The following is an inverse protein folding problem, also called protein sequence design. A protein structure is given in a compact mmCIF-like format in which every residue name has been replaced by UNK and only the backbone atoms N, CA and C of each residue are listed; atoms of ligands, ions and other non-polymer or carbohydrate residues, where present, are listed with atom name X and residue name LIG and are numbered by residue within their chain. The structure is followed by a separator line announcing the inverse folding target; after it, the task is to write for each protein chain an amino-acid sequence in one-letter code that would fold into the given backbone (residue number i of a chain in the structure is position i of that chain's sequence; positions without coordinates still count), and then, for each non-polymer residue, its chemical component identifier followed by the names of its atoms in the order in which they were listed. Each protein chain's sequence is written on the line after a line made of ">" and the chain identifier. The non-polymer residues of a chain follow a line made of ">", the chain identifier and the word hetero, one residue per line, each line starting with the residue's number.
data_IF_959722079516
#
_entry.id   IF_959722079516
#
_cell.length_a   1.000
_cell.length_b   1.000
_cell.length_c   1.000
_cell.angle_alpha   90.00
_cell.angle_beta   90.00
_cell.angle_gamma   90.00
#
_symmetry.space_group_name_H-M   'P 1'
#
loop_
_entity.id
_entity.type
_entity.pdbx_description
1 polymer ?
#
# COMPACT_ATOMS: atom_id res chain seq x y z
N UNK A 1 9.39 -32.05 4.30
CA UNK A 1 8.17 -31.21 3.49
C UNK A 1 8.99 -29.83 3.91
N UNK A 2 8.47 -28.80 2.75
CA UNK A 2 9.68 -27.31 2.73
C UNK A 2 8.51 -26.22 3.20
N UNK A 3 8.34 -25.75 4.01
CA UNK A 3 7.32 -24.42 4.51
C UNK A 3 7.88 -23.22 3.92
N UNK A 4 7.53 -22.36 2.68
CA UNK A 4 8.62 -20.97 2.18
C UNK A 4 7.90 -20.43 2.93
N UNK A 5 6.23 -20.07 3.45
CA UNK A 5 5.69 -18.79 3.36
C UNK A 5 5.75 -18.07 5.07
N UNK A 6 7.17 -18.42 5.66
CA UNK A 6 7.05 -17.86 6.86
C UNK A 6 8.16 -16.95 6.78
N UNK A 7 9.16 -16.80 5.81
CA UNK A 7 10.41 -16.25 6.35
C UNK A 7 10.92 -15.02 5.30
N UNK A 8 9.50 -14.50 4.97
CA UNK A 8 9.21 -13.33 4.34
C UNK A 8 10.08 -13.43 2.89
N UNK A 9 10.52 -12.44 2.31
CA UNK A 9 11.41 -12.37 0.85
C UNK A 9 12.46 -13.65 0.88
N UNK A 10 13.48 -13.80 1.91
CA UNK A 10 14.10 -14.44 2.44
C UNK A 10 14.05 -16.38 1.86
N UNK A 11 12.94 -16.39 2.71
CA UNK A 11 12.10 -17.96 2.52
C UNK A 11 11.76 -18.19 1.23
N UNK A 12 10.85 -17.08 0.37
CA UNK A 12 10.34 -17.50 -0.82
C UNK A 12 11.87 -17.80 -1.70
N UNK A 13 12.74 -16.57 -1.71
CA UNK A 13 14.07 -16.79 -3.03
C UNK A 13 14.37 -17.92 -2.50
N UNK A 14 14.66 -17.99 -0.63
CA UNK A 14 15.32 -19.50 -0.70
C UNK A 14 14.91 -20.84 -1.56
N UNK A 15 13.87 -21.15 -1.08
CA UNK A 15 12.98 -22.26 -1.62
C UNK A 15 12.77 -22.23 -2.91
N UNK A 16 12.69 -21.21 -3.80
CA UNK A 16 12.54 -21.75 -5.23
C UNK A 16 14.04 -21.79 -5.79
N UNK A 17 15.01 -20.97 -5.11
CA UNK A 17 16.39 -21.52 -5.63
C UNK A 17 16.88 -22.77 -4.97
N UNK A 18 16.46 -23.58 -4.37
CA UNK A 18 16.29 -24.83 -4.07
C UNK A 18 15.75 -26.35 -5.04
N UNK A 19 14.60 -25.06 -5.32
CA UNK A 19 13.74 -26.27 -5.87
C UNK A 19 14.75 -26.16 -7.90
N UNK A 20 14.80 -24.56 -7.98
CA UNK A 20 15.44 -24.97 -9.41
C UNK A 20 16.74 -25.68 -9.75
N UNK A 21 17.58 -25.47 -8.39
CA UNK A 21 18.56 -26.59 -8.35
C UNK A 21 18.43 -27.85 -8.16
N UNK A 22 17.03 -28.90 -8.25
CA UNK A 22 16.81 -29.54 -8.00
C UNK A 22 17.07 -30.25 -6.56
N UNK A 23 17.33 -29.18 -5.57
CA UNK A 23 17.71 -30.35 -4.35
C UNK A 23 16.40 -30.42 -3.34
N UNK A 24 15.45 -30.13 -3.93
CA UNK A 24 14.27 -30.40 -3.48
C UNK A 24 13.60 -32.16 -4.24
N UNK A 25 13.85 -32.51 -5.04
CA UNK A 25 13.61 -33.82 -6.16
C UNK A 25 14.57 -34.68 -5.60
N UNK A 26 15.64 -34.05 -5.37
CA UNK A 26 17.06 -34.91 -5.32
C UNK A 26 16.55 -35.59 -3.63
N UNK A 27 15.67 -34.66 -2.74
CA UNK A 27 16.00 -35.32 -1.33
C UNK A 27 14.51 -35.40 -0.81
N UNK A 28 13.86 -35.60 -1.96
CA UNK A 28 12.47 -35.74 -1.45
C UNK A 28 11.62 -35.08 -0.85
N UNK A 29 12.00 -33.34 -1.22
CA UNK A 29 10.91 -32.10 0.36
C UNK A 29 10.04 -32.19 -0.71
N UNK A 30 8.70 -32.10 -0.29
CA UNK A 30 7.80 -31.42 -1.06
C UNK A 30 7.40 -30.17 -0.20
N UNK A 31 6.84 -29.51 -1.11
CA UNK A 31 7.13 -27.73 -1.05
C UNK A 31 5.59 -27.98 -0.38
N UNK A 32 5.38 -26.94 0.69
CA UNK A 32 4.15 -27.06 0.93
C UNK A 32 3.56 -25.85 1.53
N UNK A 33 2.17 -25.31 1.99
CA UNK A 33 1.21 -24.02 2.10
C UNK A 33 1.26 -23.32 0.84
N UNK A 34 2.06 -23.04 -0.03
CA UNK A 34 2.18 -22.33 -1.39
C UNK A 34 3.33 -22.94 -2.05
N UNK A 35 2.97 -23.43 -3.36
CA UNK A 35 3.69 -24.26 -4.50
C UNK A 35 4.40 -23.44 -5.39
N UNK A 36 5.55 -23.67 -5.92
CA UNK A 36 5.88 -22.65 -6.94
C UNK A 36 5.65 -21.68 -7.97
N UNK A 37 4.49 -22.49 -8.99
CA UNK A 37 3.60 -21.82 -9.49
C UNK A 37 3.15 -20.86 -9.08
N UNK A 38 2.40 -20.52 -7.92
CA UNK A 38 1.71 -19.46 -7.49
C UNK A 38 2.80 -18.85 -6.54
N UNK A 39 3.63 -18.87 -6.20
CA UNK A 39 4.85 -17.99 -6.13
C UNK A 39 5.65 -17.38 -7.02
N UNK A 40 5.94 -17.54 -7.72
CA UNK A 40 6.38 -17.31 -9.25
C UNK A 40 5.28 -16.44 -9.98
N UNK A 41 3.70 -16.76 -10.17
CA UNK A 41 3.01 -15.85 -10.46
C UNK A 41 2.65 -14.85 -9.81
N UNK A 42 2.36 -14.76 -8.56
CA UNK A 42 2.36 -13.41 -7.48
C UNK A 42 3.27 -12.54 -7.57
N UNK A 43 4.60 -13.18 -7.61
CA UNK A 43 5.88 -12.67 -7.49
C UNK A 43 6.31 -11.79 -8.94
N UNK A 44 5.99 -12.42 -10.03
CA UNK A 44 6.28 -12.09 -11.67
C UNK A 44 5.07 -10.78 -11.86
N UNK A 45 5.51 -9.64 -11.50
CA UNK A 45 4.64 -8.83 -12.17
C UNK A 45 3.47 -8.60 -13.71
N UNK A 46 4.25 -9.45 -14.58
CA UNK A 46 3.97 -9.80 -15.30
C UNK A 46 2.49 -10.90 -15.49
N UNK A 47 3.14 -11.74 -15.09
CA UNK A 47 2.42 -13.03 -14.36
C UNK A 47 1.25 -12.74 -14.03
N UNK A 48 1.23 -11.89 -12.92
CA UNK A 48 0.37 -11.57 -11.76
C UNK A 48 -0.34 -10.59 -12.73
N UNK A 49 -0.38 -9.62 -13.53
CA UNK A 49 -1.07 -8.78 -14.42
C UNK A 49 -2.03 -9.71 -15.52
N UNK A 50 -1.24 -10.50 -16.00
CA UNK A 50 -1.96 -11.58 -17.19
C UNK A 50 -2.95 -12.30 -16.46
N UNK A 51 -2.99 -13.06 -14.83
CA UNK A 51 -4.03 -13.57 -13.89
C UNK A 51 -4.91 -12.50 -13.90
N UNK A 52 -4.48 -11.38 -13.52
CA UNK A 52 -5.76 -10.49 -12.71
C UNK A 52 -7.10 -10.40 -14.20
N UNK A 53 -5.95 -9.73 -15.79
CA UNK A 53 -6.86 -10.10 -16.48
C UNK A 53 -7.51 -11.44 -16.78
N UNK A 54 -7.43 -12.69 -16.46
CA UNK A 54 -8.26 -13.58 -16.67
C UNK A 54 -9.03 -13.55 -15.98
N UNK A 55 -9.52 -13.36 -14.64
CA UNK A 55 -10.19 -12.76 -13.51
C UNK A 55 -10.75 -11.70 -14.05
N UNK A 56 -10.61 -10.72 -15.02
CA UNK A 56 -11.60 -9.33 -15.07
C UNK A 56 -11.35 -8.53 -13.86
N UNK A 57 -10.00 -8.71 -13.41
CA UNK A 57 -9.72 -7.36 -12.43
C UNK A 57 -8.95 -6.79 -13.51
N UNK A 58 -9.28 -5.14 -13.07
CA UNK A 58 -8.52 -4.05 -13.80
C UNK A 58 -7.51 -3.78 -13.37
N UNK A 59 -6.42 -3.85 -14.15
CA UNK A 59 -5.03 -3.44 -13.96
C UNK A 59 -4.65 -2.08 -14.89
N UNK A 60 -4.26 -1.37 -13.59
CA UNK A 60 -3.28 0.45 -14.04
C UNK A 60 -3.18 0.83 -15.25
N UNK A 61 -4.05 1.54 -16.39
CA UNK A 61 -3.34 1.72 -17.50
C UNK A 61 -2.01 2.23 -17.72
N UNK A 62 -1.27 1.59 -18.42
CA UNK A 62 -0.38 1.30 -19.05
C UNK A 62 0.09 1.38 -20.72
N UNK A 63 1.44 2.23 -21.14
CA UNK A 63 1.34 2.44 -22.20
C UNK A 63 3.16 2.45 -22.58
N UNK A 64 3.29 2.27 -23.35
CA UNK A 64 4.96 2.14 -24.18
C UNK A 64 5.20 3.26 -25.26
N UNK A 65 5.49 4.29 -25.68
CA UNK A 65 5.73 5.27 -26.43
C UNK A 65 7.45 4.95 -26.97
N UNK A 66 7.50 5.27 -28.26
CA UNK A 66 9.02 4.85 -28.54
C UNK A 66 9.19 5.88 -29.33
N UNK A 67 10.31 7.04 -29.71
CA UNK A 67 10.45 7.76 -31.29
C UNK A 67 11.05 7.11 -32.11
N UNK A 68 10.76 7.44 -33.42
CA UNK A 68 10.65 6.45 -34.20
C UNK A 68 12.05 6.59 -34.50
N UNK A 69 13.20 5.56 -35.41
CA UNK A 69 14.30 5.81 -35.46
C UNK A 69 14.89 6.43 -37.14
N UNK A 70 15.38 7.29 -37.73
CA UNK A 70 15.37 8.14 -38.53
C UNK A 70 16.75 7.51 -39.21
N UNK A 71 16.66 7.26 -40.70
CA UNK A 71 17.67 6.86 -41.48
C UNK A 71 19.47 7.27 -41.54
N UNK A 72 19.41 8.32 -40.83
CA UNK A 72 20.63 8.58 -39.82
C UNK A 72 20.93 8.01 -39.11
N UNK A 73 20.08 7.23 -38.12
CA UNK A 73 20.22 6.32 -36.77
C UNK A 73 19.87 7.49 -35.70
N UNK A 74 19.61 8.53 -35.88
CA UNK A 74 19.09 9.66 -34.67
C UNK A 74 17.49 9.53 -34.28
N UNK A 75 16.82 8.91 -33.47
CA UNK A 75 15.67 9.26 -33.33
C UNK A 75 14.81 10.37 -33.23
N UNK A 76 13.50 10.58 -33.47
CA UNK A 76 13.19 11.77 -33.75
C UNK A 76 12.17 12.01 -32.70
N UNK A 77 12.30 12.66 -31.68
CA UNK A 77 11.75 13.08 -30.33
C UNK A 77 10.70 13.58 -30.69
N UNK A 78 10.12 14.26 -31.59
CA UNK A 78 9.14 15.38 -31.41
C UNK A 78 8.17 14.12 -32.38
N UNK A 79 8.70 13.79 -33.11
CA UNK A 79 7.02 12.32 -33.31
C UNK A 79 6.69 11.38 -32.44
N UNK A 80 7.67 11.02 -31.73
CA UNK A 80 7.52 10.06 -30.05
C UNK A 80 7.01 10.74 -29.38
N UNK A 81 7.06 12.81 -28.76
CA UNK A 81 6.13 13.07 -28.25
C UNK A 81 5.08 13.38 -28.34
N UNK A 82 4.50 13.53 -29.84
CA UNK A 82 2.98 14.11 -30.56
C UNK A 82 2.76 12.25 -29.78
N UNK A 83 2.88 11.12 -30.57
CA UNK A 83 2.49 10.03 -29.49
C UNK A 83 2.05 9.68 -28.19
N UNK A 84 3.18 10.47 -27.54
CA UNK A 84 3.08 10.79 -25.71
C UNK A 84 1.73 11.29 -25.69
N UNK A 85 1.54 12.46 -26.61
CA UNK A 85 0.53 13.29 -26.15
C UNK A 85 -0.43 12.74 -26.35
N UNK A 86 -0.99 12.42 -27.34
CA UNK A 86 -2.29 11.43 -27.95
C UNK A 86 -2.73 9.99 -26.49
N UNK A 87 -1.25 9.74 -26.22
CA UNK A 87 -1.28 8.40 -24.84
C UNK A 87 -2.44 9.23 -23.57
N UNK A 88 -1.62 10.16 -23.33
CA UNK A 88 -2.80 10.92 -22.48
C UNK A 88 -3.71 11.08 -22.03
N UNK A 89 -4.67 10.71 -23.26
CA UNK A 89 -6.05 10.67 -23.28
C UNK A 89 -6.57 9.17 -22.78
N UNK A 90 -5.74 8.03 -22.61
CA UNK A 90 -5.79 6.81 -22.69
C UNK A 90 -5.35 6.87 -20.96
N UNK A 91 -4.05 7.10 -20.76
CA UNK A 91 -3.46 6.89 -19.40
C UNK A 91 -3.94 7.74 -18.45
N UNK A 92 -4.22 9.07 -18.49
CA UNK A 92 -5.08 10.35 -18.02
C UNK A 92 -4.26 11.03 -17.34
N UNK A 93 -4.01 11.65 -16.10
CA UNK A 93 -3.02 11.94 -15.29
C UNK A 93 -4.11 12.07 -13.76
N UNK A 94 -2.70 12.04 -12.62
CA UNK A 94 -1.17 12.16 -13.04
C UNK A 94 -1.00 11.05 -13.89
N UNK A 95 0.37 10.76 -14.10
CA UNK A 95 0.86 9.48 -14.83
C UNK A 95 2.72 9.70 -14.65
N UNK A 96 3.10 8.60 -14.53
CA UNK A 96 4.04 8.22 -14.10
C UNK A 96 4.80 7.79 -14.97
N UNK A 97 6.31 8.62 -15.41
CA UNK A 97 6.85 8.92 -17.15
C UNK A 97 8.16 8.15 -16.95
N UNK A 98 8.47 6.58 -17.00
CA UNK A 98 9.94 5.82 -16.86
C UNK A 98 10.35 5.35 -18.42
N UNK A 99 11.73 6.23 -18.52
CA UNK A 99 12.50 6.38 -19.42
C UNK A 99 13.04 4.55 -19.15
N UNK A 100 13.11 3.53 -20.77
CA UNK A 100 13.44 2.75 -20.72
C UNK A 100 15.12 2.63 -20.59
N UNK A 101 15.53 1.57 -19.81
CA UNK A 101 16.74 1.05 -19.78
C UNK A 101 17.99 2.51 -19.05
N UNK A 102 17.34 3.00 -18.15
CA UNK A 102 17.64 3.84 -17.51
C UNK A 102 17.60 3.23 -15.78
N UNK A 103 18.55 4.36 -15.43
CA UNK A 103 18.68 3.64 -13.49
C UNK A 103 18.44 4.70 -13.08
N UNK A 104 17.66 4.77 -11.44
CA UNK A 104 17.45 6.00 -10.73
C UNK A 104 16.12 7.28 -11.18
N UNK A 105 15.58 6.33 -12.06
CA UNK A 105 14.74 7.61 -12.43
C UNK A 105 15.50 8.90 -13.11
N UNK A 106 16.21 8.75 -14.21
CA UNK A 106 16.79 9.74 -14.69
C UNK A 106 16.04 10.13 -16.22
N UNK A 107 15.34 11.23 -16.04
CA UNK A 107 14.61 11.97 -17.57
C UNK A 107 13.12 11.20 -17.20
N UNK A 108 12.61 10.54 -16.05
CA UNK A 108 11.20 10.49 -15.71
C UNK A 108 10.73 11.33 -14.74
N UNK A 109 9.93 11.07 -14.37
CA UNK A 109 8.93 12.13 -13.23
C UNK A 109 7.49 11.52 -13.00
N UNK A 110 6.75 11.99 -11.88
CA UNK A 110 5.56 12.49 -12.00
C UNK A 110 4.40 13.54 -12.69
N UNK A 111 3.86 13.23 -13.77
CA UNK A 111 3.38 14.15 -14.34
C UNK A 111 2.15 14.71 -13.91
N UNK A 112 1.57 15.91 -13.25
CA UNK A 112 0.06 16.10 -12.74
C UNK A 112 -0.44 17.24 -13.47
N UNK A 113 0.19 17.57 -14.57
CA UNK A 113 -0.78 18.60 -15.36
C UNK A 113 -0.03 18.13 -16.77
N UNK A 114 -0.27 18.61 -17.76
CA UNK A 114 -0.26 18.29 -19.72
C UNK A 114 1.53 19.09 -19.56
N UNK A 115 1.73 19.96 -18.61
CA UNK A 115 2.92 20.85 -19.19
C UNK A 115 4.10 20.04 -18.75
N UNK A 116 3.74 19.50 -17.15
CA UNK A 116 4.73 18.47 -16.50
C UNK A 116 5.11 16.95 -17.62
N UNK A 117 3.46 16.96 -18.03
CA UNK A 117 3.73 15.63 -18.67
C UNK A 117 4.08 15.51 -20.12
N UNK A 118 4.35 16.33 -20.78
CA UNK A 118 5.27 17.20 -21.87
C UNK A 118 6.40 16.95 -21.46
N UNK A 119 7.22 17.65 -20.49
CA UNK A 119 8.27 17.87 -20.02
C UNK A 119 8.99 16.26 -19.57
N UNK A 120 8.17 15.62 -19.09
CA UNK A 120 8.97 14.18 -18.48
C UNK A 120 9.08 13.49 -19.40
N UNK A 121 7.84 12.89 -20.37
CA UNK A 121 7.42 12.92 -21.85
C UNK A 121 9.44 12.99 -22.88
N UNK A 122 9.07 14.30 -22.98
CA UNK A 122 10.69 14.82 -24.19
C UNK A 122 11.89 14.33 -23.42
N UNK A 123 12.15 14.81 -21.88
CA UNK A 123 13.22 14.43 -20.94
C UNK A 123 13.82 12.93 -21.06
N UNK A 124 12.45 12.31 -21.04
CA UNK A 124 12.63 10.43 -20.97
C UNK A 124 13.27 9.99 -21.95
N UNK A 125 12.54 10.19 -23.10
CA UNK A 125 12.68 9.93 -24.39
C UNK A 125 14.21 10.54 -24.66
N UNK A 126 14.29 11.27 -24.31
CA UNK A 126 16.21 12.16 -24.26
C UNK A 126 17.04 11.41 -23.47
N UNK A 127 16.85 10.84 -22.32
CA UNK A 127 17.59 10.03 -21.40
C UNK A 127 17.90 8.90 -21.88
N UNK A 128 16.40 8.06 -22.62
CA UNK A 128 16.44 6.24 -22.85
C UNK A 128 17.64 6.28 -24.09
N UNK A 129 18.50 5.52 -24.04
CA UNK A 129 19.45 4.98 -25.40
C UNK A 129 18.31 4.29 -26.36
N UNK A 130 17.15 3.97 -26.10
CA UNK A 130 16.48 3.34 -27.13
C UNK A 130 15.14 4.43 -27.56
N UNK A 131 15.24 5.75 -27.04
CA UNK A 131 14.23 6.72 -26.89
C UNK A 131 12.80 6.51 -26.50
N UNK A 132 12.76 5.79 -25.77
CA UNK A 132 11.31 4.77 -25.20
C UNK A 132 11.06 4.91 -23.67
N UNK A 133 9.99 5.24 -23.49
CA UNK A 133 9.20 5.39 -22.01
C UNK A 133 7.95 5.03 -21.87
N UNK A 134 7.83 4.52 -20.76
CA UNK A 134 6.80 3.79 -20.08
C UNK A 134 5.88 4.52 -19.47
N UNK A 135 4.61 4.81 -20.06
CA UNK A 135 3.72 5.60 -19.36
C UNK A 135 2.71 4.95 -18.87
N UNK A 136 2.79 5.36 -17.40
CA UNK A 136 1.51 4.32 -16.94
C UNK A 136 0.86 5.41 -15.57
N UNK A 137 -0.55 5.09 -15.72
CA UNK A 137 -1.53 5.84 -14.83
C UNK A 137 -0.97 6.04 -13.31
N UNK A 138 -0.83 7.00 -12.85
CA UNK A 138 -0.72 7.34 -11.67
C UNK A 138 -1.89 6.93 -10.38
N UNK A 139 -1.85 6.26 -9.59
CA UNK A 139 -3.08 5.99 -8.45
C UNK A 139 -2.61 6.73 -7.23
N UNK A 140 -1.42 7.86 -7.68
CA UNK A 140 -1.29 8.60 -6.38
C UNK A 140 -2.33 9.74 -5.70
N UNK A 141 -2.54 9.52 -4.36
CA UNK A 141 -3.74 10.03 -3.89
C UNK A 141 -5.17 9.06 -3.80
N UNK A 142 -4.62 8.16 -4.30
CA UNK A 142 -6.06 7.09 -4.14
C UNK A 142 -6.26 6.59 -2.85
N UNK A 143 -7.33 5.85 -2.69
CA UNK A 143 -7.17 5.33 -1.26
C UNK A 143 -6.37 4.26 -1.25
N UNK A 144 -5.82 3.54 -0.23
CA UNK A 144 -5.26 2.27 -0.12
C UNK A 144 -5.31 1.76 0.44
N UNK A 145 -6.17 0.13 0.57
CA UNK A 145 -6.54 -0.68 1.26
C UNK A 145 -5.53 -2.06 1.46
N UNK A 146 -5.60 -3.02 2.54
CA UNK A 146 -5.31 -4.21 2.52
C UNK A 146 -6.35 -5.41 2.57
N UNK A 147 -6.15 -6.45 2.38
CA UNK A 147 -7.38 -7.52 2.95
C UNK A 147 -5.96 -8.82 3.16
N UNK A 148 -6.67 -9.40 4.52
CA UNK A 148 -5.97 -10.26 4.96
C UNK A 148 -6.71 -11.75 4.82
N UNK A 149 -5.94 -12.65 3.25
CA UNK A 149 -7.33 -13.69 3.63
C UNK A 149 -6.57 -14.84 3.80
N UNK A 150 -7.23 -15.74 4.35
CA UNK A 150 -6.79 -17.40 4.54
C UNK A 150 -7.67 -18.08 3.43
N UNK A 151 -7.34 -19.25 2.85
CA UNK A 151 -7.78 -20.03 2.54
C UNK A 151 -7.65 -21.63 2.37
N UNK A 152 -8.26 -22.42 2.78
CA UNK A 152 -7.68 -23.62 2.68
C UNK A 152 -8.65 -25.02 1.49
N UNK A 153 -7.48 -25.93 1.61
CA UNK A 153 -8.02 -27.44 0.37
C UNK A 153 -9.10 -27.60 0.54
N UNK A 154 -10.28 -27.19 1.00
CA UNK A 154 -11.05 -27.52 0.69
C UNK A 154 -12.00 -26.21 0.74
N UNK A 155 -11.20 -25.41 -0.11
CA UNK A 155 -11.90 -24.17 -1.26
C UNK A 155 -13.08 -23.47 0.14
N UNK A 156 -12.59 -23.32 1.51
CA UNK A 156 -13.29 -22.23 2.14
C UNK A 156 -11.96 -21.13 2.31
N UNK A 157 -12.43 -19.56 2.22
CA UNK A 157 -11.43 -18.69 2.32
C UNK A 157 -12.29 -17.43 2.89
N UNK A 158 -12.14 -16.92 4.20
CA UNK A 158 -11.92 -15.70 4.53
C UNK A 158 -11.29 -14.69 4.55
N UNK A 159 -11.85 -13.13 4.99
CA UNK A 159 -11.45 -12.86 5.41
C UNK A 159 -11.01 -12.21 7.09
N UNK A 160 -9.65 -12.18 7.23
CA UNK A 160 -9.22 -11.86 8.67
C UNK A 160 -9.36 -10.35 9.06
N UNK A 161 -8.95 -10.27 8.78
CA UNK A 161 -8.89 -8.32 8.36
C UNK A 161 -8.71 -7.61 7.15
N UNK A 162 -9.38 -6.32 6.97
CA UNK A 162 -9.22 -5.41 6.17
C UNK A 162 -8.56 -4.49 6.80
N UNK A 163 -7.88 -3.55 6.57
CA UNK A 163 -6.88 -2.35 6.53
C UNK A 163 -7.27 -1.53 5.62
N UNK A 164 -7.15 0.14 6.34
CA UNK A 164 -7.20 1.21 5.62
C UNK A 164 -6.06 1.84 5.88
N UNK A 165 -5.14 2.12 4.79
CA UNK A 165 -4.40 3.32 4.92
C UNK A 165 -4.89 5.27 5.31
N UNK A 166 -4.26 5.55 5.92
CA UNK A 166 -4.41 6.85 6.46
C UNK A 166 -3.70 7.71 5.40
N UNK A 167 -2.61 7.38 5.45
CA UNK A 167 -1.52 7.73 4.10
C UNK A 167 -2.23 7.43 2.91
N UNK A 168 -2.45 8.31 1.83
CA UNK A 168 -3.17 7.89 0.22
C UNK A 168 -2.11 7.42 -0.30
N UNK A 169 -2.23 6.42 -1.59
CA UNK A 169 -1.71 6.48 -2.90
C UNK A 169 0.08 7.12 -2.57
N UNK A 170 1.09 6.38 -2.54
CA UNK A 170 2.21 6.98 -2.77
C UNK A 170 2.89 6.81 -1.38
N UNK A 171 2.98 6.47 -0.39
CA UNK A 171 3.03 6.05 0.77
C UNK A 171 3.21 4.23 0.95
N UNK A 172 4.84 3.87 0.69
CA UNK A 172 4.18 2.45 1.03
C UNK A 172 3.64 2.15 2.34
N UNK A 173 2.65 1.39 2.12
CA UNK A 173 1.84 0.70 3.28
C UNK A 173 2.45 0.25 5.04
N UNK A 174 4.42 0.37 4.80
CA UNK A 174 5.02 -0.44 5.60
C UNK A 174 4.92 1.19 6.63
N UNK A 175 5.13 1.70 5.37
CA UNK A 175 5.65 3.52 6.11
C UNK A 175 4.32 4.32 6.15
N UNK A 176 2.90 3.81 6.00
CA UNK A 176 1.96 4.56 6.40
C UNK A 176 1.02 4.48 7.24
N UNK A 177 0.83 5.19 8.02
CA UNK A 177 -0.30 5.20 9.39
C UNK A 177 -1.57 4.31 8.75
N UNK A 178 -1.75 3.57 9.32
CA UNK A 178 -2.95 2.47 8.70
C UNK A 178 -3.87 2.37 10.24
N UNK A 179 -5.08 1.93 10.11
CA UNK A 179 -6.40 1.26 10.83
C UNK A 179 -7.04 0.07 10.29
N UNK A 180 -7.28 -0.41 11.32
CA UNK A 180 -8.61 -1.79 11.12
C UNK A 180 -9.84 -1.28 12.12
N UNK A 181 -10.76 -1.70 12.19
CA UNK A 181 -11.23 -2.21 10.72
C UNK A 181 -11.18 -0.86 9.62
N UNK A 182 -11.14 -1.24 7.81
CA UNK A 182 -11.60 -0.39 6.79
C UNK A 182 -12.36 0.83 7.43
N UNK A 183 -12.86 1.93 7.45
CA UNK A 183 -13.98 2.61 7.60
C UNK A 183 -14.59 3.58 6.51
N UNK A 184 -14.03 3.74 5.67
CA UNK A 184 -14.59 4.46 4.41
C UNK A 184 -15.12 3.80 3.28
N UNK A 185 -14.92 2.45 3.31
CA UNK A 185 -15.97 2.07 2.12
C UNK A 185 -17.53 2.00 2.30
N UNK A 186 -18.20 1.74 1.68
CA UNK A 186 -19.91 1.19 1.67
C UNK A 186 -19.60 -0.17 1.81
N UNK A 187 -20.56 -1.01 2.38
CA UNK A 187 -20.84 -2.57 2.41
C UNK A 187 -20.43 -2.80 1.32
N UNK A 188 -21.11 -2.19 0.24
CA UNK A 188 -21.12 -2.82 -1.22
C UNK A 188 -19.97 -2.86 -1.95
N UNK A 189 -18.69 -1.54 -1.51
CA UNK A 189 -17.58 -1.45 -2.27
C UNK A 189 -16.80 -2.42 -1.43
N UNK A 190 -16.98 -2.65 0.02
CA UNK A 190 -16.54 -3.50 0.88
C UNK A 190 -16.89 -5.20 0.10
N UNK A 191 -17.70 -5.60 0.12
CA UNK A 191 -18.15 -6.97 -0.28
C UNK A 191 -17.29 -7.09 -2.21
N UNK A 192 -17.25 -6.06 -2.90
CA UNK A 192 -16.71 -6.20 -3.86
C UNK A 192 -14.87 -6.41 -3.68
N UNK A 193 -14.41 -5.78 -2.97
CA UNK A 193 -12.81 -5.92 -2.59
C UNK A 193 -12.65 -7.43 -1.77
N UNK A 194 -13.89 -7.89 -0.79
CA UNK A 194 -14.23 -8.99 -0.50
C UNK A 194 -14.05 -10.29 -1.42
N UNK A 195 -15.24 -10.16 -2.19
CA UNK A 195 -15.22 -11.38 -3.33
C UNK A 195 -13.92 -11.28 -4.21
N UNK A 196 -13.33 -9.97 -4.55
CA UNK A 196 -12.46 -9.73 -5.58
C UNK A 196 -10.74 -10.51 -4.93
N UNK A 197 -10.87 -10.06 -3.72
CA UNK A 197 -9.24 -11.04 -2.89
C UNK A 197 -9.85 -12.16 -2.81
N UNK A 198 -10.18 -12.93 -2.59
CA UNK A 198 -10.67 -14.13 -2.43
C UNK A 198 -10.44 -14.56 -4.03
N UNK A 199 -10.85 -14.05 -5.06
CA UNK A 199 -10.68 -14.38 -6.47
C UNK A 199 -9.32 -14.52 -6.95
N UNK A 200 -8.53 -13.22 -6.78
CA UNK A 200 -7.20 -12.99 -6.41
C UNK A 200 -6.24 -14.65 -5.73
N UNK A 201 -6.67 -15.27 -4.58
CA UNK A 201 -6.19 -16.11 -3.79
C UNK A 201 -6.04 -17.33 -4.77
N UNK A 202 -7.28 -17.34 -5.18
CA UNK A 202 -7.81 -18.70 -6.28
C UNK A 202 -7.17 -18.91 -7.35
N UNK A 203 -7.15 -17.81 -8.09
CA UNK A 203 -6.53 -17.52 -9.46
C UNK A 203 -4.74 -17.58 -9.52
N UNK A 204 -4.41 -17.32 -8.62
CA UNK A 204 -2.96 -17.23 -8.27
C UNK A 204 -2.62 -18.77 -7.70
N UNK A 205 -3.51 -19.30 -7.05
CA UNK A 205 -3.49 -21.06 -6.82
C UNK A 205 -3.12 -21.30 -5.17
N UNK A 206 -2.73 -19.90 -4.20
CA UNK A 206 -3.12 -20.20 -2.62
C UNK A 206 -4.20 -20.87 -2.51
N UNK A 207 -4.09 -22.18 -2.16
CA UNK A 207 -4.90 -23.56 -1.25
C UNK A 207 -4.94 -23.64 -0.01
N UNK A 208 -3.50 -23.20 0.92
CA UNK A 208 -3.30 -23.95 2.08
C UNK A 208 -2.45 -23.05 2.86
N UNK A 209 -3.17 -21.64 3.27
CA UNK A 209 -2.20 -20.50 3.35
C UNK A 209 -3.06 -19.06 3.90
N UNK A 210 -2.16 -18.20 4.26
CA UNK A 210 -3.03 -17.15 4.34
C UNK A 210 -1.66 -16.26 3.34
N UNK A 211 -2.64 -14.89 2.42
CA UNK A 211 -2.21 -14.02 1.51
C UNK A 211 -2.46 -12.60 2.18
N UNK A 212 -1.49 -12.03 1.49
CA UNK A 212 -2.30 -10.43 1.79
C UNK A 212 -2.64 -9.83 0.20
N UNK A 213 -3.76 -9.14 0.26
CA UNK A 213 -3.92 -8.41 -1.12
C UNK A 213 -4.35 -7.42 -1.08
N UNK A 214 -3.66 -6.17 -2.45
CA UNK A 214 -3.15 -5.12 -1.54
C UNK A 214 -4.29 -4.36 -2.81
N UNK A 215 -5.02 -2.99 -2.30
CA UNK A 215 -5.82 -2.25 -3.62
C UNK A 215 -6.11 -0.66 -3.31
N UNK A 216 -6.03 -0.20 -5.00
CA UNK A 216 -6.04 1.61 -4.55
C UNK A 216 -8.03 1.58 -4.87
N UNK A 217 -8.47 2.46 -3.96
CA UNK A 217 -9.78 2.90 -4.73
C UNK A 217 -9.34 4.07 -4.76
N UNK A 218 -9.98 4.61 -5.88
CA UNK A 218 -10.62 6.04 -6.40
C UNK A 218 -11.62 6.72 -5.26
N UNK A 219 -11.34 8.03 -4.81
CA UNK A 219 -12.59 7.82 -3.62
C UNK A 219 -13.63 8.85 -4.70
N UNK A 220 -13.90 9.44 -5.68
CA UNK A 220 -14.43 10.11 -6.85
C UNK A 220 -15.39 9.03 -7.21
N UNK A 221 -14.91 8.06 -7.68
CA UNK A 221 -15.83 7.21 -8.26
C UNK A 221 -16.07 5.89 -7.83
N UNK A 222 -15.01 4.84 -7.05
CA UNK A 222 -15.37 3.71 -6.26
C UNK A 222 -14.45 2.88 -7.53
N UNK A 223 -13.67 3.32 -8.29
CA UNK A 223 -12.83 2.25 -9.03
C UNK A 223 -11.86 1.71 -8.26
N UNK A 224 -11.73 0.12 -8.41
CA UNK A 224 -10.81 -0.53 -7.61
C UNK A 224 -9.50 -1.14 -8.62
N UNK A 225 -8.78 -0.63 -7.89
CA UNK A 225 -7.41 -1.71 -9.02
C UNK A 225 -6.75 -2.03 -7.59
N UNK A 226 -6.63 -3.52 -8.34
CA UNK A 226 -5.52 -4.19 -7.63
C UNK A 226 -4.04 -4.12 -7.84
N UNK A 227 -3.33 -3.98 -6.62
CA UNK A 227 -2.35 -3.49 -6.46
C UNK A 227 -1.08 -4.83 -6.71
N UNK A 228 -1.09 -5.34 -6.31
CA UNK A 228 -0.32 -6.77 -5.70
C UNK A 228 -0.87 -7.55 -4.68
N UNK A 229 -0.63 -8.83 -4.50
CA UNK A 229 -0.75 -9.90 -3.42
C UNK A 229 0.73 -10.33 -3.26
N UNK A 230 0.71 -10.71 -1.71
CA UNK A 230 2.05 -11.34 -1.23
C UNK A 230 1.43 -12.95 -0.65
N UNK A 231 1.74 -14.14 -1.40
CA UNK A 231 1.62 -15.34 -1.14
C UNK A 231 2.33 -15.58 -0.04
N UNK A 232 2.72 -15.09 1.07
CA UNK A 232 3.01 -15.56 2.24
C UNK A 232 2.37 -14.53 3.64
N UNK A 233 3.02 -14.95 4.39
CA UNK A 233 2.79 -14.05 5.83
C UNK A 233 3.10 -12.95 5.54
N UNK A 234 2.53 -11.84 5.89
CA UNK A 234 3.53 -10.26 5.81
C UNK A 234 3.45 -9.51 7.19
N UNK A 235 3.97 -7.91 7.58
CA UNK A 235 4.20 -7.43 8.41
C UNK A 235 2.23 -7.42 8.46
N UNK A 236 1.69 -7.02 7.60
CA UNK A 236 0.08 -6.45 7.75
C UNK A 236 -0.57 -8.18 8.20
N UNK A 237 -0.09 -9.10 7.86
CA UNK A 237 -0.85 -10.44 8.71
C UNK A 237 -0.34 -10.39 10.20
N UNK A 238 0.64 -10.24 10.27
CA UNK A 238 1.44 -9.71 11.83
C UNK A 238 0.38 -8.53 12.41
N UNK A 239 0.39 -7.52 11.93
CA UNK A 239 -0.80 -6.44 11.93
C UNK A 239 -1.91 -6.99 12.82
N UNK A 240 -2.85 -7.63 11.65
CA UNK A 240 -4.26 -8.26 11.83
C UNK A 240 -4.23 -8.87 12.30
N UNK A 241 -3.48 -9.92 12.59
CA UNK A 241 -3.05 -11.41 14.00
C UNK A 241 -3.74 -10.71 15.20
N UNK A 242 -2.66 -9.50 15.42
CA UNK A 242 -2.46 -8.44 16.63
C UNK A 242 -4.30 -7.70 16.89
N UNK A 243 -4.11 -7.28 15.67
CA UNK A 243 -5.81 -6.27 15.53
C UNK A 243 -7.23 -6.99 15.78
N UNK A 244 -6.90 -8.68 15.48
CA UNK A 244 -8.29 -9.46 15.73
C UNK A 244 -8.03 -10.31 17.08
N UNK A 245 -7.16 -10.62 16.79
CA UNK A 245 -6.71 -11.96 17.65
C UNK A 245 -6.62 -12.99 16.83
N UNK A 246 -6.83 -13.25 15.85
CA UNK A 246 -6.47 -14.33 14.71
C UNK A 246 -5.41 -14.80 14.45
N UNK A 247 -4.71 -15.53 15.10
CA UNK A 247 -3.57 -16.18 15.00
C UNK A 247 -3.04 -16.63 13.02
N UNK A 248 -3.11 -15.85 12.56
CA UNK A 248 -2.96 -16.21 10.82
C UNK A 248 -1.66 -17.15 9.95
N UNK A 249 -0.57 -16.75 11.08
CA UNK A 249 0.65 -17.79 10.79
C UNK A 249 0.13 -19.19 11.78
N UNK A 250 -0.14 -19.09 12.35
CA UNK A 250 -0.60 -20.76 13.60
C UNK A 250 -1.14 -21.51 12.56
N UNK A 251 -2.38 -20.89 12.28
CA UNK A 251 -3.35 -21.52 11.14
C UNK A 251 -3.19 -22.07 10.12
N UNK A 252 -2.33 -20.87 9.27
CA UNK A 252 -1.69 -21.08 7.76
C UNK A 252 -0.75 -22.30 8.00
N UNK A 253 0.01 -22.49 8.82
CA UNK A 253 0.98 -23.45 9.03
C UNK A 253 0.13 -24.67 8.93
N UNK A 254 -1.06 -24.78 9.70
CA UNK A 254 -1.82 -25.86 10.18
C UNK A 254 -2.59 -26.32 9.02
N UNK A 255 -2.81 -25.76 8.22
CA UNK A 255 -3.45 -25.85 6.73
C UNK A 255 -2.62 -26.33 6.00
N UNK A 256 -1.68 -25.86 5.85
CA UNK A 256 -0.29 -26.85 4.97
C UNK A 256 0.19 -27.87 5.07
N UNK A 257 -0.56 -28.46 6.19
CA UNK A 257 -0.14 -29.81 6.42
C UNK A 257 -1.33 -30.71 6.75
N UNK A 258 -2.12 -30.28 5.89
CA UNK A 258 -3.35 -30.19 5.56
C UNK A 258 -5.22 -30.58 6.50
N UNK A 259 -5.11 -29.72 7.19
CA UNK A 259 -6.24 -29.15 8.03
C UNK A 259 -6.77 -28.85 6.88
N UNK A 260 -8.90 -28.16 7.39
CA UNK A 260 -9.36 -27.29 7.07
C UNK A 260 -9.68 -26.39 7.88
N UNK A 261 -10.64 -24.98 7.84
CA UNK A 261 -11.03 -24.32 8.71
C UNK A 261 -11.19 -24.48 9.81
N UNK A 262 -12.40 -24.97 9.36
CA UNK A 262 -13.63 -25.74 10.20
C UNK A 262 -12.81 -26.85 10.75
N UNK A 263 -11.76 -27.52 11.11
CA UNK A 263 -11.38 -28.51 11.59
C UNK A 263 -10.71 -27.94 12.44
N UNK A 264 -10.52 -26.72 12.70
CA UNK A 264 -9.74 -25.48 13.79
C UNK A 264 -9.95 -25.16 14.58
N UNK A 265 -10.17 -25.17 15.97
CA UNK A 265 -10.71 -23.98 16.75
C UNK A 265 -9.95 -22.65 16.98
N UNK A 266 -10.52 -21.36 17.24
CA UNK A 266 -10.57 -19.98 17.81
C UNK A 266 -9.74 -20.22 18.56
N UNK A 267 -8.42 -19.81 18.79
CA UNK A 267 -7.93 -20.09 20.20
C UNK A 267 -8.20 -19.17 21.04
N UNK A 268 -8.54 -18.09 21.16
CA UNK A 268 -9.68 -17.04 22.24
C UNK A 268 -10.63 -17.24 22.20
N UNK A 269 -11.91 -17.57 21.57
CA UNK A 269 -13.73 -18.10 21.99
C UNK A 269 -13.69 -19.35 22.80
N UNK A 270 -12.32 -20.39 21.66
CA UNK A 270 -12.52 -22.05 22.75
C UNK A 270 -14.12 -22.60 22.16
N UNK A 271 -14.82 -22.14 21.34
CA UNK A 271 -15.79 -22.89 21.14
C UNK A 271 -16.69 -22.39 19.57
N UNK A 272 -15.69 -21.68 19.15
CA UNK A 272 -16.22 -21.44 17.66
C UNK A 272 -14.90 -21.87 16.88
N UNK A 273 -15.14 -22.31 15.08
CA UNK A 273 -14.26 -22.89 14.29
C UNK A 273 -12.98 -21.42 14.11
N UNK A 274 -11.79 -21.68 13.13
CA UNK A 274 -11.49 -20.73 12.53
C UNK A 274 -11.61 -20.72 11.50
N UNK A 275 -13.41 -21.04 11.14
CA UNK A 275 -13.52 -21.16 9.61
C UNK A 275 -14.58 -19.86 9.74
N UNK A 276 -14.38 -18.33 10.50
CA UNK A 276 -14.94 -17.67 10.29
C UNK A 276 -14.64 -16.04 9.83
N UNK A 277 -15.19 -14.96 9.49
CA UNK A 277 -14.19 -13.76 9.77
C UNK A 277 -14.36 -12.67 11.17
N UNK A 278 -13.27 -12.40 11.62
CA UNK A 278 -13.68 -11.41 12.77
C UNK A 278 -13.79 -10.37 12.76
N UNK A 279 -14.85 -9.89 13.73
CA UNK A 279 -15.10 -8.69 14.05
C UNK A 279 -15.04 -8.46 15.06
N UNK A 280 -14.52 -6.61 15.08
CA UNK A 280 -14.08 -6.08 16.31
C UNK A 280 -14.71 -4.97 16.44
N UNK A 281 -14.80 -4.72 17.71
CA UNK A 281 -15.98 -3.35 18.45
C UNK A 281 -14.77 -2.34 18.73
N UNK A 282 -13.72 -2.38 18.44
CA UNK A 282 -12.84 -0.86 18.56
C UNK A 282 -12.23 -0.93 16.87
N UNK A 283 -11.37 -0.12 17.10
CA UNK A 283 -10.41 0.87 16.40
C UNK A 283 -8.79 0.25 16.62
N UNK A 284 -8.17 -0.15 15.73
CA UNK A 284 -6.85 -0.16 15.45
C UNK A 284 -6.03 0.95 14.81
N UNK A 285 -4.79 1.27 15.47
CA UNK A 285 -4.30 2.07 14.21
C UNK A 285 -2.70 1.84 14.75
N UNK A 286 -1.79 1.74 13.78
CA UNK A 286 -0.64 1.37 13.34
C UNK A 286 -0.03 2.54 12.97
N UNK A 287 1.41 2.74 13.42
CA UNK A 287 2.11 3.91 13.36
C UNK A 287 3.39 3.71 13.09
N UNK A 288 4.14 4.16 11.73
CA UNK A 288 5.60 3.45 11.61
C UNK A 288 6.75 4.81 12.52
N UNK A 289 7.69 3.78 13.46
CA UNK A 289 8.68 4.80 13.55
C UNK A 289 10.09 4.50 12.65
N UNK A 290 10.42 5.92 12.55
CA UNK A 290 11.59 5.95 11.84
C UNK A 290 12.72 6.12 12.55
N UNK A 291 13.85 6.17 11.77
CA UNK A 291 14.76 6.97 12.54
C UNK A 291 16.08 7.35 12.08
N UNK A 292 15.40 8.50 11.08
CA UNK A 292 16.36 9.39 9.75
C UNK A 292 17.26 10.24 10.89
N UNK A 293 17.52 10.39 12.16
CA UNK A 293 18.78 11.42 13.06
C UNK A 293 19.84 10.41 13.05
N UNK A 294 19.41 8.81 12.67
CA UNK A 294 20.73 8.09 12.69
C UNK A 294 21.28 8.14 11.31
N UNK A 295 21.03 8.91 10.33
CA UNK A 295 21.02 8.41 8.72
C UNK A 295 21.89 10.02 8.27
N UNK A 296 22.90 10.85 9.01
CA UNK A 296 23.03 12.01 8.22
C UNK A 296 23.46 12.27 6.55
N UNK A 297 22.08 12.67 6.06
CA UNK A 297 22.57 12.53 4.54
C UNK A 297 21.26 12.20 3.89
N UNK A 298 20.28 11.43 4.78
CA UNK A 298 18.97 10.72 4.37
C UNK A 298 17.87 11.71 4.27
N UNK A 299 17.02 12.32 3.54
CA UNK A 299 15.71 13.20 3.58
C UNK A 299 14.47 11.87 4.11
N UNK A 300 14.20 13.09 5.18
CA UNK A 300 12.85 12.43 5.75
C UNK A 300 11.48 11.76 4.63
N UNK A 301 11.71 12.07 3.23
CA UNK A 301 10.59 11.71 2.69
C UNK A 301 10.03 10.39 2.36
N UNK A 302 8.96 9.97 2.61
CA UNK A 302 8.14 8.58 2.50
C UNK A 302 7.50 8.66 0.91
N UNK A 303 7.93 7.61 0.34
CA UNK A 303 7.92 7.11 -1.00
C UNK A 303 7.44 5.64 -1.13
N UNK A 304 6.69 4.90 -2.12
CA UNK A 304 6.93 3.37 -2.33
C UNK A 304 7.59 2.50 -1.60
N UNK A 305 8.97 3.09 -1.19
CA UNK A 305 9.86 2.35 -0.84
C UNK A 305 10.30 2.40 0.62
N UNK A 306 9.70 1.41 1.49
CA UNK A 306 9.38 1.04 2.87
C UNK A 306 11.03 1.95 4.04
N UNK A 307 10.99 2.66 4.31
CA UNK A 307 12.31 3.59 5.22
C UNK A 307 12.37 3.18 6.97
N UNK A 308 10.92 3.28 7.07
CA UNK A 308 10.53 2.79 8.41
C UNK A 308 11.45 1.60 9.18
N UNK A 309 11.79 1.60 10.68
CA UNK A 309 13.03 0.47 11.06
C UNK A 309 11.95 -0.20 11.94
N UNK A 310 10.53 -0.06 12.35
CA UNK A 310 9.81 -0.50 12.94
C UNK A 310 8.01 0.28 13.46
N UNK A 311 7.58 -0.19 13.65
CA UNK A 311 5.90 0.21 14.20
C UNK A 311 5.42 0.23 15.27
N UNK A 312 4.26 1.01 15.48
CA UNK A 312 3.61 0.91 16.82
C UNK A 312 1.79 0.36 17.26
N UNK A 313 1.58 -0.21 17.79
CA UNK A 313 0.02 -0.40 17.46
C UNK A 313 -0.71 -0.03 19.19
N UNK A 314 -1.62 0.75 18.64
CA UNK A 314 -2.38 0.78 19.85
C UNK A 314 -4.29 0.39 19.53
N UNK A 315 -4.87 0.64 20.72
CA UNK A 315 -6.26 0.07 20.25
C UNK A 315 -7.01 1.16 21.11
N UNK A 316 -8.01 1.84 20.44
CA UNK A 316 -9.28 2.45 21.18
C UNK A 316 -10.73 1.97 20.70
N UNK A 317 -11.54 2.59 21.49
CA UNK A 317 -13.02 2.31 21.05
C UNK A 317 -13.36 3.37 20.12
N UNK A 318 -12.61 4.09 19.68
CA UNK A 318 -12.77 5.15 18.30
C UNK A 318 -11.59 6.34 17.67
N UNK A 319 -11.84 6.22 16.75
CA UNK A 319 -10.55 6.92 16.18
C UNK A 319 -9.67 7.85 16.83
N UNK A 320 -10.47 8.48 17.63
CA UNK A 320 -9.47 9.44 18.38
C UNK A 320 -8.85 9.13 19.26
N UNK A 321 -9.44 7.65 19.99
CA UNK A 321 -8.34 6.88 20.91
C UNK A 321 -7.67 6.54 20.73
N UNK A 322 -7.63 5.81 19.85
CA UNK A 322 -6.51 4.94 19.09
C UNK A 322 -5.33 5.54 18.39
N UNK A 323 -5.94 7.05 17.88
CA UNK A 323 -4.42 7.55 17.30
C UNK A 323 -3.93 8.06 18.50
N UNK A 324 -4.97 9.07 19.62
CA UNK A 324 -3.89 9.87 20.53
C UNK A 324 -2.80 8.37 21.25
N UNK A 325 -3.79 7.23 21.33
CA UNK A 325 -2.34 6.47 22.07
C UNK A 325 -1.77 6.11 21.07
N UNK A 326 -1.88 5.82 19.58
CA UNK A 326 -0.59 5.41 18.99
C UNK A 326 0.37 6.59 18.66
N UNK A 327 0.32 7.38 19.07
CA UNK A 327 0.93 8.61 18.74
C UNK A 327 2.04 8.78 20.29
N UNK A 328 1.46 8.68 21.36
CA UNK A 328 1.96 8.79 22.57
C UNK A 328 2.63 7.67 23.00
N UNK A 329 2.62 6.34 21.83
CA UNK A 329 3.14 5.26 22.26
C UNK A 329 4.30 4.89 21.48
N UNK A 330 4.89 6.23 20.81
CA UNK A 330 5.67 6.22 19.26
C UNK A 330 6.91 6.16 20.01
N UNK A 331 7.44 6.23 21.40
CA UNK A 331 8.74 6.13 21.81
C UNK A 331 9.47 7.15 21.01
N UNK A 332 9.16 8.66 21.08
CA UNK A 332 9.79 10.09 20.60
C UNK A 332 9.09 11.13 21.32
N UNK A 333 8.27 10.69 22.62
CA UNK A 333 8.22 11.79 23.54
C UNK A 333 7.24 12.88 23.13
N UNK A 334 5.77 12.20 22.39
CA UNK A 334 4.86 12.99 22.18
C UNK A 334 4.14 12.32 23.30
N UNK A 335 3.23 13.54 23.71
CA UNK A 335 1.86 12.90 24.10
C UNK A 335 0.55 13.09 23.31
N UNK A 336 0.74 13.23 21.93
CA UNK A 336 -0.54 13.31 21.23
C UNK A 336 -0.29 14.04 19.60
N UNK A 337 -0.87 14.95 19.25
CA UNK A 337 -1.08 15.62 18.37
C UNK A 337 0.02 16.82 18.91
N UNK A 338 1.08 16.85 19.78
CA UNK A 338 2.00 17.56 19.54
C UNK A 338 2.43 18.87 19.28
N UNK A 339 2.21 19.99 19.21
CA UNK A 339 2.84 21.48 18.31
C UNK A 339 4.14 20.90 17.35
N UNK A 340 4.01 21.30 16.16
CA UNK A 340 5.50 21.18 15.64
C UNK A 340 5.85 22.53 14.48
N UNK A 341 6.76 23.13 14.63
CA UNK A 341 7.03 24.66 13.87
C UNK A 341 6.60 24.35 12.65
N UNK A 342 6.14 25.37 11.76
CA UNK A 342 6.19 25.26 10.19
C UNK A 342 6.83 26.25 9.73
N UNK A 343 8.21 26.41 9.72
CA UNK A 343 9.37 27.39 9.04
C UNK A 343 8.52 28.40 8.01
N UNK A 344 8.18 30.05 8.37
CA UNK A 344 7.65 30.57 7.89
C UNK A 344 5.74 30.77 7.90
N UNK A 345 5.19 29.67 8.87
CA UNK A 345 4.02 29.94 8.53
C UNK A 345 2.98 31.17 8.92
N UNK A 346 3.46 31.73 10.28
CA UNK A 346 3.12 33.40 10.46
C UNK A 346 3.61 34.48 9.48
N UNK A 347 4.37 34.07 8.07
CA UNK A 347 5.08 35.36 6.98
C UNK A 347 4.26 35.06 5.87
N UNK A 348 3.74 33.85 5.53
CA UNK A 348 2.98 32.65 4.08
C UNK A 348 2.73 31.70 4.59
N UNK A 349 1.24 31.88 4.38
CA UNK A 349 0.36 31.04 4.17
C UNK A 349 0.59 29.94 3.17
N UNK A 350 1.23 30.19 2.43
CA UNK A 350 2.31 29.35 0.74
C UNK A 350 3.07 28.60 1.93
N UNK A 351 3.83 28.65 3.19
CA UNK A 351 5.01 27.56 3.68
C UNK A 351 3.66 26.63 4.35
N UNK A 352 2.69 27.08 4.78
CA UNK A 352 1.91 25.57 5.47
C UNK A 352 1.51 24.52 4.19
N UNK A 353 1.25 25.03 3.11
CA UNK A 353 0.65 24.47 1.92
C UNK A 353 1.98 23.43 1.20
N UNK A 354 2.82 24.22 1.29
CA UNK A 354 4.15 23.63 1.25
C UNK A 354 4.41 22.73 1.97
N UNK A 355 4.44 22.79 3.28
CA UNK A 355 5.12 21.62 4.43
C UNK A 355 3.51 20.63 4.49
N UNK A 356 2.44 21.15 3.94
CA UNK A 356 1.68 19.71 3.94
C UNK A 356 2.00 19.05 2.56
N UNK A 357 2.03 19.13 1.77
CA UNK A 357 2.80 19.05 0.33
C UNK A 357 3.78 17.69 0.65
N UNK A 358 4.49 18.17 1.14
CA UNK A 358 6.00 17.01 1.62
C UNK A 358 5.13 15.51 2.37
N UNK A 359 5.58 14.62 1.96
CA UNK A 359 5.67 13.28 2.51
C UNK A 359 6.72 12.78 3.76
N UNK A 360 6.67 12.68 5.07
CA UNK A 360 7.30 13.20 6.00
C UNK A 360 6.74 12.33 7.08
N UNK A 361 7.26 11.57 7.82
CA UNK A 361 6.80 10.99 9.29
C UNK A 361 5.87 11.77 9.77
N UNK A 362 5.93 12.72 9.96
CA UNK A 362 5.14 14.16 11.13
C UNK A 362 4.50 14.32 10.20
N UNK A 363 3.83 14.14 9.15
CA UNK A 363 2.84 14.74 8.33
C UNK A 363 1.63 14.88 8.75
N UNK A 364 1.46 14.09 9.57
CA UNK A 364 -0.29 13.82 10.50
C UNK A 364 0.21 15.02 11.34
N UNK A 365 1.10 15.32 11.82
CA UNK A 365 0.99 16.48 12.98
C UNK A 365 1.27 17.75 12.05
N UNK A 366 1.85 17.83 11.19
CA UNK A 366 1.67 19.16 10.24
C UNK A 366 0.35 19.38 9.91
N UNK A 367 -0.11 18.36 9.44
CA UNK A 367 -1.82 18.63 9.21
C UNK A 367 -2.81 18.80 10.84
N UNK A 368 -2.55 18.46 11.48
CA UNK A 368 -2.56 18.64 13.10
C UNK A 368 -2.53 20.40 13.07
N UNK A 369 -0.97 20.49 13.10
CA UNK A 369 -1.09 22.45 12.93
C UNK A 369 -1.20 22.83 11.94
N UNK A 370 -1.74 22.49 10.45
CA UNK A 370 -2.35 23.78 10.08
C UNK A 370 -3.47 23.86 9.86
N UNK A 371 -4.38 22.91 10.59
CA UNK A 371 -5.71 22.98 11.35
C UNK A 371 -5.68 23.91 12.44
N UNK A 372 -4.57 24.18 13.52
CA UNK A 372 -4.67 25.20 14.48
C UNK A 372 -4.02 26.78 13.90
N UNK A 373 -3.52 26.71 12.86
CA UNK A 373 -3.34 27.98 12.11
C UNK A 373 -4.58 27.93 11.19
N UNK A 374 -5.91 27.53 11.19
CA UNK A 374 -6.85 27.93 10.13
C UNK A 374 -7.33 27.32 9.11
N UNK A 375 -6.10 26.27 8.54
CA UNK A 375 -7.01 25.50 7.10
C UNK A 375 -8.24 24.81 7.35
N UNK A 376 -8.67 24.97 6.49
CA UNK A 376 -9.98 24.17 6.18
C UNK A 376 -9.35 22.45 6.10
N UNK A 377 -10.55 21.42 5.79
CA UNK A 377 -10.29 19.95 5.64
C UNK A 377 -10.32 20.05 4.05
N UNK A 378 -10.96 20.76 3.89
CA UNK A 378 -11.27 20.76 2.08
C UNK A 378 -9.76 21.43 1.69
N UNK A 379 -9.22 22.38 1.99
CA UNK A 379 -7.94 23.13 2.06
C UNK A 379 -6.18 22.08 2.19
N UNK A 380 -6.42 21.33 3.30
CA UNK A 380 -5.31 19.95 3.61
C UNK A 380 -6.07 18.55 2.74
N UNK A 381 -7.27 18.48 2.35
CA UNK A 381 -7.39 17.24 1.41
C UNK A 381 -7.01 17.48 0.01
N UNK A 382 -7.27 18.86 -0.54
CA UNK A 382 -6.88 19.26 -1.71
C UNK A 382 -4.91 19.10 -2.08
N UNK A 383 -3.98 19.40 -1.24
CA UNK A 383 -2.67 18.90 -0.68
C UNK A 383 -2.12 17.61 -0.57
N UNK A 384 -3.20 16.81 0.62
CA UNK A 384 -2.58 15.54 1.14
C UNK A 384 -3.28 14.39 0.40
N UNK A 385 -4.52 14.78 0.10
CA UNK A 385 -5.19 13.80 -0.12
C UNK A 385 -5.93 12.47 0.78
N UNK A 386 -5.14 13.04 1.97
CA UNK A 386 -5.82 12.63 3.26
C UNK A 386 -7.49 12.18 2.85
N UNK A 387 -8.31 11.06 3.34
CA UNK A 387 -9.74 11.27 3.45
C UNK A 387 -10.28 11.83 4.19
N UNK A 388 -10.99 12.90 3.96
CA UNK A 388 -12.08 13.91 4.66
C UNK A 388 -12.69 13.21 5.77
N UNK A 389 -12.85 11.66 5.96
CA UNK A 389 -13.14 11.24 6.89
C UNK A 389 -12.00 11.48 8.25
N UNK A 390 -10.83 11.54 8.51
CA UNK A 390 -9.76 11.13 9.04
C UNK A 390 -9.48 12.21 9.61
N UNK A 391 -9.68 13.84 8.05
CA UNK A 391 -9.22 14.96 8.46
C UNK A 391 -10.29 15.33 9.59
N UNK A 392 -11.81 15.41 9.70
CA UNK A 392 -12.76 15.62 10.48
C UNK A 392 -12.44 15.06 12.11
N UNK A 393 -11.78 13.69 12.28
CA UNK A 393 -11.57 13.26 13.28
C UNK A 393 -10.67 13.63 13.66
N UNK A 394 -9.53 14.54 12.99
CA UNK A 394 -8.03 14.75 13.99
C UNK A 394 -8.80 16.45 13.84
N UNK A 395 -9.36 17.32 13.44
CA UNK A 395 -10.33 18.58 13.70
C UNK A 395 -10.87 18.65 15.05
N UNK A 396 -11.62 17.37 14.96
CA UNK A 396 -12.41 17.66 16.22
C UNK A 396 -11.65 17.34 17.54
N UNK A 397 -10.19 16.78 17.47
CA UNK A 397 -9.64 16.35 18.79
C UNK A 397 -8.93 18.34 18.28
N UNK A 398 -8.15 18.99 17.47
CA UNK A 398 -7.75 19.70 17.92
C UNK A 398 -8.84 21.18 18.13
N UNK A 399 -10.11 21.16 17.88
CA UNK A 399 -10.71 21.82 18.33
C UNK A 399 -11.46 21.77 19.79
N UNK A 400 -11.36 20.46 20.31
CA UNK A 400 -11.36 20.47 21.92
C UNK A 400 -10.12 20.57 22.42
N UNK A 401 -8.57 20.72 21.62
CA UNK A 401 -7.43 20.85 22.36
C UNK A 401 -7.65 22.42 22.88
N UNK A 402 -8.27 23.48 21.56
CA UNK A 402 -8.41 24.70 21.48
C UNK A 402 -9.32 25.46 23.06
N UNK A 403 -10.58 24.31 23.20
CA UNK A 403 -11.34 24.61 24.46
C UNK A 403 -10.72 24.39 25.77
N UNK A 404 -10.12 23.74 25.62
CA UNK A 404 -9.07 23.19 26.99
C UNK A 404 -8.19 24.58 27.49
N UNK A 405 -7.98 25.55 26.32
CA UNK A 405 -6.74 26.14 26.40
C UNK A 405 -7.20 27.59 26.70
N UNK A 406 -8.52 27.57 26.42
CA UNK A 406 -9.31 28.83 26.67
C UNK A 406 -10.17 28.69 28.27
N UNK A 407 -10.01 27.84 28.64
CA UNK A 407 -10.38 27.18 30.20
C UNK A 407 -9.44 27.96 31.14
#
# INVERSE_FOLDING_TARGET
>A
ALLPTMGGQTGLNTSLALEEMGVLEKFNVEMIGAKRPAIEMAEDRKLFREAMDRIGLENPKATIVAAPKGENGKYDINAGLAEAIDAIEYVGLPAIIRPAFTLGGNGGGVAYNREQYEHFCRSGMEASPVAQILIDESLLGWKEFEMEVVRDKADNAIIVCAIENVDPMGVHTGDSITVAPALTLTDKEYQIMRNNSIAVLREIGVETGGSNVQWAVNPEDGRMIVIEMNPRVSRSSALASKATGFPIAKIAAKLAVGYTLDELDNDITGVTPASFEPTIDYVVTKIPRFAFEKFPGSEPHLTTAMKSVGEVMAIGRSFHESMQKALASMETGLTGFDEIDIPGADQDPAAITKALAKQTPDRIRVIAQAMRHGLSDDAIFAVTKFDPWFLARIREIIEEEARIRDQ
#
